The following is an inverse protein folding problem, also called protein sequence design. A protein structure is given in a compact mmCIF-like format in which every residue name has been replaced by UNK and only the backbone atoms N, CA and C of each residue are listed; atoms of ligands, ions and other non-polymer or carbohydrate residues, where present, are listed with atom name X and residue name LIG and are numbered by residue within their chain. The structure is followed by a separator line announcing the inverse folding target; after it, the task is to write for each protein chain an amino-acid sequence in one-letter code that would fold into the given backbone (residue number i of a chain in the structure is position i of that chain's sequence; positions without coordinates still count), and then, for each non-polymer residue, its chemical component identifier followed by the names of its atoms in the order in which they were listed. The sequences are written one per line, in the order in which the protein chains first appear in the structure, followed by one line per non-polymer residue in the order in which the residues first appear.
data_IF_888496565402
#
_entry.id   IF_888496565402
#
_cell.length_a   1.000
_cell.length_b   1.000
_cell.length_c   1.000
_cell.angle_alpha   90.00
_cell.angle_beta   90.00
_cell.angle_gamma   90.00
#
_symmetry.space_group_name_H-M   'P 1'
#
loop_
_entity.id
_entity.type
_entity.pdbx_description
1 polymer ?
#
# COMPACT_ATOMS: atom_id res chain seq x y z
N UNK A 1 -19.57 -9.23 9.03
CA UNK A 1 -19.10 -10.67 7.88
C UNK A 1 -19.67 -10.41 6.45
N UNK A 2 -21.07 -9.79 6.34
CA UNK A 2 -21.36 -9.67 4.68
C UNK A 2 -20.35 -8.41 4.25
N UNK A 3 -19.91 -7.50 4.93
CA UNK A 3 -19.43 -6.79 4.11
C UNK A 3 -17.82 -7.04 3.78
N UNK A 4 -16.80 -8.23 4.51
CA UNK A 4 -15.57 -8.88 4.47
C UNK A 4 -15.84 -9.73 3.96
N UNK A 5 -17.04 -10.61 3.02
CA UNK A 5 -17.07 -11.36 1.94
C UNK A 5 -17.57 -11.07 0.43
N UNK A 6 -17.95 -9.56 0.50
CA UNK A 6 -18.37 -8.52 -0.39
C UNK A 6 -16.54 -8.52 -0.84
N UNK A 7 -16.10 -7.44 0.10
CA UNK A 7 -14.66 -7.53 0.03
C UNK A 7 -13.50 -8.16 -0.37
N UNK A 8 -14.04 -9.45 0.11
CA UNK A 8 -12.60 -10.33 -0.21
C UNK A 8 -13.15 -11.16 -1.88
N UNK A 9 -14.56 -11.18 -2.16
CA UNK A 9 -15.31 -11.32 -3.54
C UNK A 9 -14.29 -10.36 -4.38
N UNK A 10 -14.50 -9.10 -4.25
CA UNK A 10 -14.84 -7.96 -5.04
C UNK A 10 -12.65 -8.13 -5.43
N UNK A 11 -12.20 -8.34 -4.21
CA UNK A 11 -10.38 -7.91 -4.46
C UNK A 11 -10.23 -9.52 -5.38
N UNK A 12 -11.02 -10.69 -5.13
CA UNK A 12 -10.81 -12.09 -6.12
C UNK A 12 -11.00 -11.81 -7.51
N UNK A 13 -11.77 -10.44 -8.11
CA UNK A 13 -12.70 -10.14 -8.75
C UNK A 13 -12.06 -9.09 -9.88
N UNK A 14 -10.89 -8.53 -8.84
CA UNK A 14 -9.62 -7.90 -9.40
C UNK A 14 -10.62 -6.33 -9.50
N UNK A 15 -11.78 -6.19 -8.42
CA UNK A 15 -12.24 -4.82 -8.07
C UNK A 15 -11.63 -3.96 -6.87
N UNK A 16 -11.59 -2.93 -6.91
CA UNK A 16 -11.24 -1.69 -5.97
C UNK A 16 -11.93 -2.51 -4.42
N UNK A 17 -11.54 -2.44 -3.37
CA UNK A 17 -12.29 -2.30 -2.04
C UNK A 17 -11.43 -1.04 -1.63
N UNK A 18 -12.46 0.07 -0.81
CA UNK A 18 -12.28 0.88 0.15
C UNK A 18 -12.26 0.46 1.81
N UNK A 19 -11.35 0.80 2.35
CA UNK A 19 -10.55 0.66 3.90
C UNK A 19 -10.55 1.85 4.58
N UNK A 20 -11.29 2.11 5.68
CA UNK A 20 -11.45 3.25 6.81
C UNK A 20 -10.80 2.45 7.84
N UNK A 21 -9.64 3.55 8.40
CA UNK A 21 -8.90 3.17 9.45
C UNK A 21 -9.24 3.31 10.63
N UNK A 22 -9.71 4.30 11.38
CA UNK A 22 -10.31 4.36 12.60
C UNK A 22 -10.16 6.49 13.18
N UNK A 23 -11.53 6.53 13.37
CA UNK A 23 -11.25 7.74 14.13
C UNK A 23 -10.29 8.33 15.21
N UNK A 24 -9.60 7.32 15.87
CA UNK A 24 -8.67 7.49 16.82
C UNK A 24 -7.30 7.49 15.96
N UNK A 25 -7.21 7.16 14.41
CA UNK A 25 -5.75 6.78 14.00
C UNK A 25 -5.60 8.13 13.04
N UNK A 26 -5.62 7.80 11.77
CA UNK A 26 -5.41 8.73 10.53
C UNK A 26 -6.78 9.36 10.32
N UNK A 27 -7.84 8.43 10.29
CA UNK A 27 -9.24 8.73 9.94
C UNK A 27 -9.36 8.68 8.42
N UNK A 28 -8.65 8.23 7.78
CA UNK A 28 -8.58 8.21 6.00
C UNK A 28 -9.58 7.05 5.97
N UNK A 29 -9.74 7.14 4.59
CA UNK A 29 -10.29 6.06 3.49
C UNK A 29 -9.12 5.56 2.36
N UNK A 30 -8.78 4.73 1.97
CA UNK A 30 -7.80 4.07 1.34
C UNK A 30 -8.74 3.41 0.28
N UNK A 31 -8.20 3.22 -1.39
CA UNK A 31 -8.64 2.70 -2.25
C UNK A 31 -7.63 1.80 -2.30
N UNK A 32 -8.01 0.67 -2.39
CA UNK A 32 -7.46 -0.73 -2.06
C UNK A 32 -7.50 -1.86 -3.57
N UNK A 33 -6.74 -2.57 -3.96
CA UNK A 33 -6.75 -3.42 -4.50
C UNK A 33 -5.75 -4.21 -5.02
N UNK A 34 -5.65 -5.77 -4.98
CA UNK A 34 -4.89 -6.83 -5.33
C UNK A 34 -3.52 -6.16 -6.00
N UNK A 35 -2.26 -6.60 -6.38
CA UNK A 35 -1.28 -6.06 -7.64
C UNK A 35 -1.21 -6.82 -8.24
N UNK A 36 -1.69 -8.50 -8.06
CA UNK A 36 -1.87 -8.87 -9.52
C UNK A 36 -2.98 -8.47 -10.58
N UNK A 37 -4.05 -7.84 -10.35
CA UNK A 37 -4.60 -6.98 -10.85
C UNK A 37 -4.60 -6.10 -11.65
N UNK A 38 -3.55 -4.68 -11.16
CA UNK A 38 -3.86 -4.17 -11.57
C UNK A 38 -3.64 -3.62 -12.97
N UNK A 39 -4.18 -2.60 -13.62
CA UNK A 39 -4.12 -2.34 -14.44
C UNK A 39 -3.55 -1.14 -14.97
N UNK A 40 -3.40 -0.10 -16.00
CA UNK A 40 -2.93 1.51 -16.28
C UNK A 40 -4.00 2.24 -15.74
N UNK A 41 -5.44 1.49 -16.57
CA UNK A 41 -6.99 1.96 -16.02
C UNK A 41 -6.97 2.45 -14.85
N UNK A 42 -6.62 1.27 -13.44
CA UNK A 42 -6.50 1.40 -12.06
C UNK A 42 -5.69 2.77 -11.25
N UNK A 43 -5.16 2.55 -12.36
CA UNK A 43 -3.46 3.72 -11.68
C UNK A 43 -4.49 4.84 -12.03
N UNK A 44 -4.72 5.01 -13.36
CA UNK A 44 -5.78 6.07 -13.57
C UNK A 44 -6.84 6.49 -12.83
N UNK A 45 -7.85 5.25 -12.43
CA UNK A 45 -8.79 5.69 -11.32
C UNK A 45 -7.87 6.33 -9.83
N UNK A 46 -7.31 5.65 -9.84
CA UNK A 46 -6.55 5.83 -7.76
C UNK A 46 -6.22 7.48 -8.26
N UNK A 47 -5.39 7.21 -9.58
CA UNK A 47 -5.11 9.25 -9.48
C UNK A 47 -6.15 10.22 -9.73
N UNK A 48 -7.23 9.72 -10.45
CA UNK A 48 -8.19 10.88 -10.79
C UNK A 48 -9.54 10.75 -8.96
N UNK A 49 -9.46 9.58 -8.69
CA UNK A 49 -10.68 9.45 -7.82
C UNK A 49 -10.50 9.39 -6.36
N UNK A 50 -9.05 8.51 -5.73
CA UNK A 50 -8.30 8.91 -4.63
C UNK A 50 -7.44 10.22 -4.33
N UNK A 51 -6.54 10.25 -5.48
CA UNK A 51 -5.48 11.63 -5.63
C UNK A 51 -4.51 11.61 -4.54
N UNK A 52 -4.24 10.57 -3.20
CA UNK A 52 -3.39 10.00 -3.18
C UNK A 52 -1.90 9.82 -3.49
N UNK A 53 -1.05 9.73 -2.81
CA UNK A 53 -0.05 8.29 -3.06
C UNK A 53 -0.30 6.92 -3.22
N UNK A 54 0.25 6.59 -4.42
CA UNK A 54 0.05 5.48 -5.03
C UNK A 54 1.37 4.19 -4.21
N UNK A 55 0.52 3.63 -3.52
CA UNK A 55 1.85 2.86 -2.74
C UNK A 55 1.28 1.29 -3.05
N UNK A 56 2.62 0.49 -2.43
CA UNK A 56 2.34 -0.77 -2.23
C UNK A 56 2.86 -1.48 -1.71
N UNK A 57 1.97 -1.90 -1.07
CA UNK A 57 2.46 -2.71 0.60
C UNK A 57 2.38 -4.61 0.13
N UNK A 58 4.03 -4.90 1.00
CA UNK A 58 3.93 -5.80 0.86
C UNK A 58 4.14 -6.47 2.44
N UNK A 59 4.08 -8.07 2.59
CA UNK A 59 4.32 -8.57 4.36
C UNK A 59 5.54 -8.09 4.06
N UNK A 60 5.94 -8.12 5.66
CA UNK A 60 7.00 -8.48 6.62
C UNK A 60 8.33 -9.35 6.09
N UNK A 61 7.35 -10.59 5.93
CA UNK A 61 8.09 -11.62 5.45
C UNK A 61 8.86 -12.01 4.03
N UNK A 62 8.39 -11.08 2.99
CA UNK A 62 8.51 -11.20 1.90
C UNK A 62 9.37 -9.84 2.15
N UNK A 63 9.36 -9.23 2.48
CA UNK A 63 10.63 -7.75 2.57
C UNK A 63 12.08 -7.90 3.20
N UNK A 64 11.46 -9.19 4.49
CA UNK A 64 13.06 -9.82 4.88
C UNK A 64 13.52 -10.73 3.91
N UNK A 65 12.98 -11.31 2.91
CA UNK A 65 13.74 -12.31 2.37
C UNK A 65 14.52 -11.26 0.77
N UNK A 66 13.48 -10.09 0.59
CA UNK A 66 14.33 -9.18 -0.31
C UNK A 66 15.45 -8.30 0.22
N UNK A 67 15.36 -8.56 1.61
CA UNK A 67 16.78 -7.32 2.06
C UNK A 67 16.41 -5.97 1.97
N UNK A 68 15.34 -5.58 2.27
CA UNK A 68 14.62 -4.60 2.30
C UNK A 68 14.33 -4.30 3.70
N UNK A 69 15.09 -2.60 4.08
CA UNK A 69 14.45 -1.93 5.51
C UNK A 69 13.52 -1.29 5.14
N UNK A 70 12.93 -0.88 6.57
CA UNK A 70 12.13 0.58 6.44
C UNK A 70 12.97 1.66 6.52
N UNK A 71 12.29 2.76 5.30
CA UNK A 71 13.11 3.84 4.89
C UNK A 71 13.49 4.75 6.30
N UNK A 72 12.63 4.50 7.44
CA UNK A 72 13.66 5.50 8.70
C UNK A 72 14.62 4.94 9.15
N UNK A 73 14.57 3.00 8.88
CA UNK A 73 15.58 2.89 9.30
C UNK A 73 17.37 2.44 8.46
N UNK A 74 16.87 3.07 7.19
CA UNK A 74 18.11 3.11 6.22
C UNK A 74 18.69 5.27 6.68
N UNK A 75 17.78 5.74 6.76
CA UNK A 75 17.85 7.39 7.10
C UNK A 75 18.32 7.07 7.97
N UNK A 76 18.26 6.30 9.15
CA UNK A 76 18.86 6.29 10.41
C UNK A 76 20.25 5.76 10.35
N UNK A 77 20.73 4.99 9.73
CA UNK A 77 22.25 4.65 9.18
C UNK A 77 22.73 5.48 8.22
N UNK A 78 22.47 6.59 7.40
CA UNK A 78 23.08 7.33 6.58
C UNK A 78 23.01 8.61 8.04
N UNK A 79 22.14 8.72 8.49
CA UNK A 79 22.33 10.30 9.59
C UNK A 79 24.03 10.27 10.64
N UNK A 80 24.59 8.87 10.17
CA UNK A 80 26.21 8.72 10.96
C UNK A 80 27.15 10.14 9.75
N UNK A 81 26.86 10.48 8.79
CA UNK A 81 27.47 10.91 7.80
C UNK A 81 26.90 12.22 7.40
N UNK A 82 25.18 12.17 7.68
CA UNK A 82 24.33 13.51 7.31
C UNK A 82 24.01 13.72 8.71
N UNK A 83 24.32 14.82 9.93
CA UNK A 83 23.70 15.21 10.77
C UNK A 83 22.34 15.53 10.79
N UNK A 84 21.76 16.17 9.82
CA UNK A 84 20.31 16.84 9.79
C UNK A 84 19.71 16.02 9.89
N UNK A 85 20.00 14.43 9.04
CA UNK A 85 18.79 13.43 9.16
C UNK A 85 18.41 12.72 10.51
N UNK A 86 19.39 12.87 11.35
CA UNK A 86 19.37 12.44 13.25
C UNK A 86 17.82 13.10 13.22
N UNK A 87 17.94 14.52 13.28
CA UNK A 87 16.63 14.93 13.60
C UNK A 87 15.65 15.14 13.54
N UNK A 88 15.18 14.78 11.65
CA UNK A 88 14.13 14.44 10.64
C UNK A 88 13.50 13.38 11.48
N UNK A 89 14.15 12.06 11.51
CA UNK A 89 13.94 10.47 11.69
C UNK A 89 13.27 10.44 13.20
N UNK A 90 13.64 11.35 14.27
CA UNK A 90 13.51 10.85 15.52
C UNK A 90 11.71 11.54 15.55
N UNK A 91 11.05 12.05 14.86
CA UNK A 91 9.54 12.43 14.91
C UNK A 91 8.65 11.35 14.76
N UNK A 92 7.71 11.07 15.91
CA UNK A 92 6.59 10.45 15.40
C UNK A 92 5.37 11.23 14.37
N UNK A 93 4.36 10.19 14.09
CA UNK A 93 3.55 11.04 13.86
C UNK A 93 2.55 11.30 14.68
N UNK A 94 1.52 12.44 14.80
CA UNK A 94 0.74 12.76 16.05
C UNK A 94 -0.12 11.68 16.23
N UNK A 95 -0.75 10.45 15.95
CA UNK A 95 -1.35 9.28 16.06
C UNK A 95 -0.65 8.09 16.25
N UNK A 96 0.69 8.38 16.66
CA UNK A 96 1.67 7.44 17.55
C UNK A 96 2.43 6.56 16.79
N UNK A 97 2.27 6.35 15.39
CA UNK A 97 2.94 5.21 14.67
C UNK A 97 3.92 6.04 13.72
N UNK A 98 5.26 4.99 12.93
CA UNK A 98 6.10 5.55 12.19
C UNK A 98 5.63 5.20 10.65
N UNK A 99 6.03 6.03 9.67
CA UNK A 99 5.30 5.71 7.89
C UNK A 99 6.12 4.25 8.17
N UNK A 100 5.37 3.28 7.49
CA UNK A 100 5.76 1.88 7.03
C UNK A 100 6.30 2.09 5.19
N UNK A 101 6.74 3.23 4.86
CA UNK A 101 7.52 3.45 3.85
C UNK A 101 8.83 2.61 4.27
N UNK A 102 9.82 1.75 2.87
CA UNK A 102 10.71 1.41 2.48
C UNK A 102 11.20 2.34 1.09
N UNK A 103 11.96 1.78 0.40
CA UNK A 103 12.50 2.68 -0.99
C UNK A 103 11.24 2.73 -2.26
N UNK A 104 11.77 3.54 -2.73
CA UNK A 104 10.91 3.83 -4.11
C UNK A 104 11.65 2.93 -5.24
N UNK A 105 10.64 2.52 -6.24
CA UNK A 105 10.88 1.45 -7.33
C UNK A 105 10.60 1.71 -8.36
N UNK A 106 10.99 1.47 -9.66
CA UNK A 106 10.46 1.82 -11.18
C UNK A 106 11.04 -0.13 -11.73
N UNK A 107 9.95 -0.47 -11.88
CA UNK A 107 10.77 -1.85 -13.46
C UNK A 107 11.55 -1.18 -14.00
N UNK A 108 12.21 -2.03 -14.59
CA UNK A 108 14.01 -1.43 -15.76
C UNK A 108 12.92 -0.86 -16.78
N UNK A 109 12.03 -1.42 -17.35
CA UNK A 109 11.39 -1.36 -18.57
C UNK A 109 10.73 -0.61 -18.48
N UNK A 110 10.64 0.54 -17.26
CA UNK A 110 9.35 2.00 -17.75
C UNK A 110 10.66 2.98 -18.04
N UNK A 111 9.94 3.67 -19.01
CA UNK A 111 10.32 4.89 -19.59
C UNK A 111 10.92 6.11 -18.34
N UNK A 112 10.02 6.72 -17.98
CA UNK A 112 10.10 8.12 -16.80
C UNK A 112 9.27 6.81 -15.15
N UNK A 113 8.79 6.43 -15.54
CA UNK A 113 8.44 5.61 -14.08
C UNK A 113 7.00 6.00 -13.50
N UNK A 114 6.51 7.28 -14.03
CA UNK A 114 5.47 8.28 -13.20
C UNK A 114 4.07 7.87 -14.46
N UNK A 115 3.97 7.38 -15.62
CA UNK A 115 3.06 7.12 -16.31
C UNK A 115 2.17 5.52 -16.03
N UNK A 116 1.05 6.11 -15.76
CA UNK A 116 0.14 5.20 -15.42
C UNK A 116 0.66 3.43 -16.06
N UNK A 117 1.04 3.72 -17.18
CA UNK A 117 1.68 2.40 -17.64
C UNK A 117 2.68 1.89 -16.98
N UNK A 118 3.41 2.84 -16.86
CA UNK A 118 4.60 2.11 -16.20
C UNK A 118 4.49 1.74 -14.63
N UNK A 119 3.52 2.66 -13.93
CA UNK A 119 3.54 2.70 -12.79
C UNK A 119 2.38 1.32 -12.45
N UNK A 120 1.58 0.85 -13.35
CA UNK A 120 1.13 -0.67 -13.49
C UNK A 120 2.19 -1.69 -13.85
N UNK A 121 3.33 -1.44 -14.75
CA UNK A 121 4.16 -2.30 -15.11
C UNK A 121 5.06 -2.93 -13.69
N UNK A 122 5.51 -1.89 -13.05
CA UNK A 122 6.34 -1.81 -11.93
C UNK A 122 5.41 -2.87 -11.01
N UNK A 123 4.04 -2.13 -10.59
CA UNK A 123 3.16 -3.11 -9.57
C UNK A 123 3.09 -4.41 -9.97
N UNK A 124 2.92 -4.69 -11.33
CA UNK A 124 2.77 -6.36 -11.47
C UNK A 124 3.79 -7.03 -11.28
N UNK A 125 5.05 -6.56 -11.79
CA UNK A 125 6.28 -6.56 -11.76
C UNK A 125 6.32 -7.10 -10.31
N UNK A 126 6.26 -6.43 -9.47
CA UNK A 126 6.29 -6.57 -8.13
C UNK A 126 5.63 -8.04 -7.40
N UNK A 127 3.99 -7.79 -7.88
CA UNK A 127 3.36 -8.90 -7.80
C UNK A 127 4.10 -10.37 -7.55
N UNK A 128 4.34 -10.28 -9.21
CA UNK A 128 5.68 -11.34 -9.81
C UNK A 128 6.46 -12.05 -8.83
N UNK A 129 6.85 -10.99 -8.30
CA UNK A 129 8.34 -11.28 -7.72
C UNK A 129 8.02 -11.84 -6.47
N UNK A 130 6.38 -11.15 -5.93
CA UNK A 130 5.83 -11.82 -4.27
C UNK A 130 5.97 -13.00 -4.49
N UNK A 131 4.76 -13.77 -5.87
CA UNK A 131 4.60 -15.00 -6.43
C UNK A 131 5.21 -16.13 -5.80
N UNK A 132 6.85 -15.89 -6.25
CA UNK A 132 8.04 -16.52 -6.03
C UNK A 132 9.38 -16.61 -5.24
N UNK A 133 8.49 -15.51 -4.29
CA UNK A 133 9.64 -15.45 -3.54
C UNK A 133 11.07 -16.32 -2.78
N UNK A 134 9.85 -17.38 -2.70
CA UNK A 134 11.09 -18.32 -2.00
C UNK A 134 11.64 -19.56 -3.44
N UNK A 135 11.52 -19.10 -4.66
CA UNK A 135 12.70 -19.62 -5.63
C UNK A 135 13.87 -18.69 -5.89
N UNK A 136 13.36 -17.74 -6.16
CA UNK A 136 14.76 -16.89 -6.80
C UNK A 136 14.08 -15.03 -6.74
N UNK A 137 13.45 -14.76 -5.74
CA UNK A 137 12.74 -13.66 -5.30
C UNK A 137 13.51 -12.45 -5.71
N UNK A 138 14.75 -12.65 -4.89
CA UNK A 138 16.21 -11.23 -4.41
C UNK A 138 16.56 -11.47 -5.66
N UNK A 139 16.82 -12.28 -6.61
CA UNK A 139 17.81 -12.09 -8.05
C UNK A 139 16.93 -11.38 -8.65
N UNK A 140 15.82 -11.71 -8.55
CA UNK A 140 14.52 -11.21 -9.53
C UNK A 140 14.27 -9.85 -9.65
N UNK A 141 14.44 -9.55 -7.88
CA UNK A 141 13.91 -8.28 -7.91
C UNK A 141 14.87 -7.68 -8.05
N UNK A 142 16.32 -7.36 -7.63
CA UNK A 142 17.83 -6.89 -8.12
C UNK A 142 17.86 -6.45 -9.54
N UNK A 143 17.43 -7.63 -10.64
CA UNK A 143 17.37 -7.58 -12.03
C UNK A 143 16.17 -6.68 -12.44
N UNK A 144 15.16 -6.33 -11.89
CA UNK A 144 14.00 -6.19 -12.69
C UNK A 144 13.26 -4.63 -12.34
N UNK A 145 14.03 -4.41 -11.40
CA UNK A 145 13.79 -2.83 -10.19
C UNK A 145 15.40 -2.09 -10.56
N UNK A 146 15.23 -0.57 -10.87
CA UNK A 146 15.96 0.09 -10.33
C UNK A 146 15.15 1.58 -8.80
N UNK A 147 16.10 1.59 -8.29
CA UNK A 147 15.54 2.39 -7.09
C UNK A 147 16.32 3.86 -7.28
N UNK A 148 16.17 4.99 -6.74
CA UNK A 148 14.96 5.46 -6.52
C UNK A 148 13.76 5.22 -7.78
N UNK A 149 12.53 5.43 -7.42
CA UNK A 149 11.73 5.48 -8.29
C UNK A 149 10.02 5.81 -8.00
N UNK A 150 8.96 5.48 -8.98
CA UNK A 150 7.86 6.06 -8.96
C UNK A 150 6.46 5.37 -7.76
N UNK A 151 7.27 4.40 -7.25
CA UNK A 151 6.39 3.53 -6.58
C UNK A 151 6.80 2.93 -5.20
N UNK A 152 5.92 3.81 -4.37
CA UNK A 152 6.67 3.33 -2.67
C UNK A 152 5.95 2.27 -2.64
N UNK A 153 7.27 1.04 -1.73
CA UNK A 153 6.93 0.24 -0.92
C UNK A 153 6.86 0.50 0.25
N UNK A 154 5.41 -0.22 0.85
CA UNK A 154 4.90 -0.18 2.60
C UNK A 154 5.69 -1.58 2.84
N UNK A 155 5.90 -1.39 4.09
CA UNK A 155 6.57 -3.41 4.50
C UNK A 155 5.97 -3.35 5.79
N UNK A 156 4.72 -3.84 5.84
CA UNK A 156 4.02 -4.02 6.93
C UNK A 156 4.53 -5.04 8.01
N UNK A 157 3.82 -4.13 9.14
CA UNK A 157 4.34 -4.91 10.63
C UNK A 157 4.38 -6.38 10.64
N UNK A 158 5.86 -6.93 11.39
CA UNK A 158 5.85 -8.36 11.71
C UNK A 158 4.54 -9.32 11.93
N UNK A 159 4.17 -8.68 13.08
CA UNK A 159 2.85 -9.13 13.84
C UNK A 159 1.56 -8.52 13.41
N UNK A 160 1.66 -7.83 11.91
CA UNK A 160 0.37 -7.32 11.59
C UNK A 160 -0.20 -6.43 11.81
N UNK A 161 -1.45 -6.33 12.32
CA UNK A 161 -2.42 -5.87 13.66
C UNK A 161 -2.38 -6.16 15.13
N UNK A 162 -1.14 -6.63 15.70
CA UNK A 162 -1.07 -7.27 16.50
C UNK A 162 -0.23 -6.18 17.04
N UNK A 163 0.71 -5.25 15.78
CA UNK A 163 1.98 -4.46 16.50
C UNK A 163 1.08 -2.83 15.67
N UNK A 164 0.45 -2.86 14.42
CA UNK A 164 0.14 -1.52 13.86
C UNK A 164 -1.28 -2.05 13.42
N UNK A 165 -2.08 -0.90 13.22
CA UNK A 165 -3.70 -0.77 13.02
C UNK A 165 -3.84 0.21 11.78
N UNK A 166 -2.93 0.34 10.98
CA UNK A 166 -3.00 1.04 10.08
C UNK A 166 -2.99 0.11 8.44
N UNK A 167 -3.83 1.38 7.24
CA UNK A 167 -3.90 0.79 5.96
C UNK A 167 -3.01 -0.35 5.39
N UNK A 168 -2.01 -0.02 5.53
CA UNK A 168 -0.97 -1.54 5.74
C UNK A 168 -1.45 -2.62 6.18
N UNK A 169 -1.10 -3.07 7.50
CA UNK A 169 -1.46 -4.13 7.96
C UNK A 169 -3.25 -4.48 7.62
N UNK A 170 -4.14 -3.42 7.56
CA UNK A 170 -5.18 -3.97 7.40
C UNK A 170 -5.55 -4.40 5.68
N UNK A 171 -5.13 -3.73 4.88
CA UNK A 171 -4.91 -3.91 3.13
C UNK A 171 -4.41 -5.40 2.61
N UNK A 172 -3.33 -5.66 3.76
CA UNK A 172 -2.35 -7.08 3.95
C UNK A 172 -3.30 -8.14 4.44
N UNK A 173 -3.29 -8.09 5.83
CA UNK A 173 -4.64 -8.99 6.57
C UNK A 173 -6.09 -9.09 5.55
N UNK A 174 -6.53 -8.43 4.55
CA UNK A 174 -7.50 -8.35 3.79
C UNK A 174 -7.14 -9.20 2.54
N UNK A 175 -5.88 -8.94 1.70
CA UNK A 175 -5.48 -9.99 1.15
C UNK A 175 -4.72 -10.92 1.41
N UNK A 176 -4.54 -11.87 2.54
CA UNK A 176 -4.07 -13.09 3.00
C UNK A 176 -5.16 -13.61 2.99
N UNK A 177 -6.17 -12.81 3.96
CA UNK A 177 -7.87 -13.70 4.10
C UNK A 177 -8.50 -13.98 2.69
N UNK A 178 -8.12 -13.48 1.22
CA UNK A 178 -8.87 -13.36 0.17
C UNK A 178 -7.97 -14.87 -0.73
N UNK A 179 -6.51 -14.96 0.27
CA UNK A 179 -5.98 -15.90 -0.60
C UNK A 179 -5.01 -15.59 -1.61
N UNK A 180 -4.95 -14.54 -1.69
CA UNK A 180 -4.48 -13.20 -3.23
C UNK A 180 -2.71 -13.73 -2.77
N UNK A 181 -2.43 -13.11 -3.74
CA UNK A 181 -0.54 -12.80 -4.02
C UNK A 181 -0.19 -12.22 -3.10
N UNK A 182 0.15 -11.78 -1.94
CA UNK A 182 0.17 -10.85 -0.29
C UNK A 182 1.02 -9.80 -0.99
N UNK A 183 0.59 -8.96 -2.16
CA UNK A 183 1.04 -7.55 -2.64
C UNK A 183 -0.20 -6.93 -2.64
N UNK A 184 -0.28 -5.40 -2.44
CA UNK A 184 -1.48 -4.81 -2.39
C UNK A 184 -1.43 -3.00 -2.59
N UNK A 185 -2.06 -2.68 -3.94
CA UNK A 185 -1.73 -1.47 -3.51
C UNK A 185 -3.13 -0.57 -3.15
N UNK A 186 -2.28 0.54 -2.66
CA UNK A 186 -3.26 1.25 -1.42
C UNK A 186 -3.06 2.50 -1.82
N UNK A 187 -4.18 4.12 -1.81
CA UNK A 187 -4.17 4.93 -2.51
C UNK A 187 -5.27 5.66 -1.64
N UNK A 188 -4.78 6.86 -0.33
CA UNK A 188 -5.54 7.45 0.00
C UNK A 188 -6.30 8.52 -1.20
N UNK A 189 -7.70 8.36 -0.02
CA UNK A 189 -8.66 9.18 -0.81
C UNK A 189 -8.74 11.02 -0.43
N UNK A 190 -8.52 12.05 -0.93
CA UNK A 190 -8.27 12.90 -1.09
C UNK A 190 -9.48 13.78 -1.42
N UNK A 191 -9.88 14.83 -0.42
CA UNK A 191 -10.82 16.11 -0.78
C UNK A 191 -10.51 17.37 -1.92
N UNK A 192 -10.53 17.36 -2.98
CA UNK A 192 -10.83 18.74 -3.77
C UNK A 192 -10.63 19.70 -3.30
N UNK A 193 -12.35 19.65 -2.37
CA UNK A 193 -13.01 20.99 -2.04
C UNK A 193 -12.62 21.59 -0.70
N UNK A 194 -12.28 20.18 -0.42
CA UNK A 194 -11.24 20.54 1.43
C UNK A 194 -9.82 20.96 1.35
N UNK A 195 -9.39 20.06 0.59
CA UNK A 195 -7.83 20.31 0.63
C UNK A 195 -7.54 19.10 2.09
N UNK A 196 -8.30 18.33 2.18
CA UNK A 196 -7.89 17.25 3.29
C UNK A 196 -8.17 15.79 2.90
N UNK A 197 -8.65 14.71 3.82
CA UNK A 197 -8.37 13.86 3.20
C UNK A 197 -10.39 13.16 3.53
N UNK A 198 -10.55 12.16 2.33
CA UNK A 198 -12.40 12.42 2.05
C UNK A 198 -12.96 11.88 3.09
N UNK A 199 -13.92 12.79 3.66
CA UNK A 199 -14.70 12.11 4.93
C UNK A 199 -15.30 10.64 4.55
N UNK A 200 -15.39 9.90 5.26
CA UNK A 200 -16.25 9.05 5.64
C UNK A 200 -17.55 8.97 4.92
N UNK A 201 -18.43 9.61 4.61
CA UNK A 201 -19.84 10.28 4.59
C UNK A 201 -19.69 9.82 3.06
N UNK A 202 -18.46 10.67 2.33
CA UNK A 202 -18.04 11.13 1.19
C UNK A 202 -17.46 9.65 0.43
N UNK A 203 -16.88 9.09 1.09
CA UNK A 203 -16.06 7.93 0.79
C UNK A 203 -17.52 6.97 0.55
N UNK A 204 -18.53 6.70 1.55
CA UNK A 204 -20.21 6.14 1.39
C UNK A 204 -20.91 5.87 0.40
N UNK A 205 -20.92 7.33 -0.13
CA UNK A 205 -21.61 7.86 -1.08
C UNK A 205 -20.90 7.30 -2.26
N UNK A 206 -19.51 7.49 -2.65
CA UNK A 206 -18.75 6.89 -3.67
C UNK A 206 -18.80 5.71 -3.75
N UNK A 207 -18.52 4.85 -2.37
CA UNK A 207 -18.62 3.01 -2.23
C UNK A 207 -20.02 2.87 -3.39
N UNK A 208 -20.90 3.62 -2.93
CA UNK A 208 -22.53 3.24 -2.74
C UNK A 208 -22.62 3.45 -4.85
N UNK A 209 -22.62 4.53 -5.29
CA UNK A 209 -22.11 4.87 -6.61
C UNK A 209 -21.52 4.18 -7.64
N UNK A 210 -20.84 3.41 -7.53
CA UNK A 210 -19.28 2.85 -8.37
C UNK A 210 -19.34 1.28 -7.73
N UNK A 211 -20.91 1.30 -6.42
CA UNK A 211 -20.59 -0.07 -6.49
C UNK A 211 -19.62 -1.01 -5.68
N UNK A 212 -18.26 -0.42 -4.52
CA UNK A 212 -17.25 -0.19 -4.69
C UNK A 212 -17.30 -0.81 -3.03
N UNK A 213 -16.86 -1.65 -2.18
CA UNK A 213 -17.31 -2.24 -0.82
C UNK A 213 -16.31 -1.33 -0.15
N UNK A 214 -16.99 -0.78 0.66
CA UNK A 214 -16.14 0.23 2.04
C UNK A 214 -16.61 -1.19 2.93
N UNK A 215 -15.38 -0.87 3.58
CA UNK A 215 -14.89 -2.03 5.03
C UNK A 215 -14.41 -1.00 6.15
N UNK A 216 -14.66 -1.18 7.63
CA UNK A 216 -13.79 -0.51 8.93
C UNK A 216 -12.69 -1.72 9.41
N UNK A 217 -11.87 -1.19 10.18
CA UNK A 217 -11.07 -1.92 10.68
C UNK A 217 -11.00 -2.65 11.09
N UNK A 218 -12.60 -2.37 12.23
CA UNK A 218 -12.88 -3.00 13.03
C UNK A 218 -13.27 -4.44 12.40
N UNK A 219 -13.52 -4.68 11.30
CA UNK A 219 -14.34 -5.42 10.69
C UNK A 219 -13.07 -6.47 9.89
N UNK A 220 -11.84 -6.17 9.93
CA UNK A 220 -10.91 -6.85 9.27
C UNK A 220 -10.09 -6.79 10.31
N UNK A 221 -10.07 -6.73 11.61
CA UNK A 221 -9.45 -7.23 12.66
C UNK A 221 -10.30 -8.06 13.43
N UNK A 222 -11.18 -8.81 13.04
CA UNK A 222 -12.07 -9.77 13.42
C UNK A 222 -12.06 -11.00 12.52
N UNK A 223 -10.61 -11.28 11.69
CA UNK A 223 -11.03 -12.12 10.25
C UNK A 223 -9.53 -12.62 10.49
#
# INVERSE_FOLDING_TARGET
MLAIQEAVKALRDGKFVLIHDSESRENEVDMVKAAQHIRSSNIATMRTDAGGLICLAIPHEIASKLNLMFMHDLLHSASKNIPSLSKMISSIAPYGDRPSFSITINHIDTFTGITDKDRALTIRAMSDVCSKIDMDGELEFSKKFRSPGHIHLLIGAKELLKERSGHTELSLRLIKHANLIPAVVICEMLDSETSGALSVDKASVYSKKFNIPLVESSQIKNI
#
